data_IF_946987173662
#
_entry.id   IF_946987173662
#
_cell.length_a   1.000
_cell.length_b   1.000
_cell.length_c   1.000
_cell.angle_alpha   90.00
_cell.angle_beta   90.00
_cell.angle_gamma   90.00
#
_symmetry.space_group_name_H-M   'P 1'
#
loop_
_entity.id
_entity.type
_entity.pdbx_description
1 polymer ?
#
# COMPACT_ATOMS: atom_id res chain seq x y z
N UNK A 1 65.28 -64.13 -31.32
CA UNK A 1 64.33 -65.18 -31.88
C UNK A 1 62.91 -64.29 -32.06
N UNK A 2 62.84 -64.11 -32.85
CA UNK A 2 61.92 -64.35 -34.06
C UNK A 2 60.04 -63.31 -33.13
N UNK A 3 60.12 -62.31 -34.45
CA UNK A 3 58.72 -62.23 -34.85
C UNK A 3 57.59 -61.69 -34.51
N UNK A 4 56.66 -60.50 -34.80
CA UNK A 4 56.83 -59.91 -35.61
C UNK A 4 55.17 -59.69 -36.26
N UNK A 5 54.79 -58.70 -36.84
CA UNK A 5 53.59 -58.44 -37.22
C UNK A 5 52.48 -57.08 -36.57
N UNK A 6 52.59 -56.28 -36.92
CA UNK A 6 51.61 -55.58 -37.75
C UNK A 6 49.89 -55.83 -37.75
N UNK A 7 49.38 -54.49 -37.45
CA UNK A 7 48.12 -54.00 -38.23
C UNK A 7 47.88 -52.81 -38.10
N UNK A 8 47.89 -52.11 -39.00
CA UNK A 8 47.43 -50.61 -39.19
C UNK A 8 45.68 -50.89 -39.14
N UNK A 9 45.20 -49.52 -38.06
CA UNK A 9 43.91 -49.70 -38.44
C UNK A 9 43.76 -47.88 -37.85
N UNK A 10 44.02 -47.49 -39.15
CA UNK A 10 43.08 -45.77 -39.41
C UNK A 10 41.98 -45.78 -38.93
N UNK A 11 41.69 -45.02 -37.54
CA UNK A 11 40.20 -44.98 -36.81
C UNK A 11 40.29 -43.30 -37.21
N UNK A 12 39.20 -42.56 -37.93
CA UNK A 12 38.83 -41.55 -37.78
C UNK A 12 38.18 -41.41 -36.49
N UNK A 13 38.71 -40.22 -36.05
CA UNK A 13 38.15 -39.69 -34.67
C UNK A 13 37.59 -38.69 -35.61
N UNK A 14 36.00 -38.25 -35.54
CA UNK A 14 34.95 -37.22 -35.49
C UNK A 14 35.50 -36.31 -34.67
N UNK A 15 35.79 -35.15 -34.62
CA UNK A 15 35.59 -34.03 -33.67
C UNK A 15 34.31 -33.97 -33.78
N UNK A 16 33.51 -34.15 -33.13
CA UNK A 16 32.46 -33.40 -32.78
C UNK A 16 32.07 -32.12 -31.65
N UNK A 17 32.52 -31.04 -32.45
CA UNK A 17 32.46 -30.11 -31.94
C UNK A 17 30.58 -29.66 -31.32
N UNK A 18 30.36 -30.05 -30.51
CA UNK A 18 29.30 -29.62 -29.62
C UNK A 18 29.37 -28.23 -29.18
N UNK A 19 29.02 -27.71 -29.88
CA UNK A 19 28.00 -26.11 -29.82
C UNK A 19 27.13 -26.05 -28.45
N UNK A 20 27.55 -26.39 -27.64
CA UNK A 20 26.65 -26.34 -26.24
C UNK A 20 25.94 -24.36 -26.44
N UNK A 21 25.11 -24.48 -26.52
CA UNK A 21 24.11 -22.95 -26.39
C UNK A 21 24.08 -23.13 -24.93
N UNK A 22 24.81 -22.34 -24.03
CA UNK A 22 24.83 -22.22 -22.98
C UNK A 22 23.98 -20.78 -22.91
N UNK A 23 22.69 -20.79 -23.25
CA UNK A 23 22.73 -18.97 -22.93
C UNK A 23 20.74 -19.16 -23.24
N UNK A 24 20.54 -19.57 -21.67
CA UNK A 24 18.97 -18.80 -21.27
C UNK A 24 18.82 -19.35 -19.97
N UNK A 25 19.28 -20.43 -19.29
CA UNK A 25 19.38 -21.02 -17.93
C UNK A 25 19.98 -20.45 -16.59
N UNK A 26 20.52 -19.13 -16.84
CA UNK A 26 21.34 -18.23 -16.09
C UNK A 26 20.33 -16.96 -15.46
N UNK A 27 19.61 -16.71 -16.59
CA UNK A 27 18.66 -15.50 -16.20
C UNK A 27 17.62 -15.57 -15.85
N UNK A 28 16.75 -16.93 -16.47
CA UNK A 28 15.70 -17.11 -15.57
C UNK A 28 16.14 -17.58 -14.19
N UNK A 29 16.95 -18.21 -13.75
CA UNK A 29 17.02 -18.55 -12.34
C UNK A 29 17.42 -17.29 -11.45
N UNK A 30 18.34 -16.32 -11.95
CA UNK A 30 18.92 -15.02 -11.13
C UNK A 30 17.45 -14.31 -11.24
N UNK A 31 16.41 -14.49 -11.75
CA UNK A 31 15.40 -13.71 -11.98
C UNK A 31 14.16 -13.78 -10.71
N UNK A 32 13.68 -15.51 -10.51
CA UNK A 32 13.20 -16.07 -9.70
C UNK A 32 14.11 -15.74 -8.52
N UNK A 33 15.24 -15.65 -7.91
CA UNK A 33 15.93 -16.06 -6.80
C UNK A 33 15.84 -14.46 -6.59
N UNK A 34 15.76 -12.74 -7.38
CA UNK A 34 15.36 -11.63 -6.93
C UNK A 34 13.74 -11.77 -6.78
N UNK A 35 12.94 -12.30 -7.31
CA UNK A 35 11.76 -12.24 -7.23
C UNK A 35 11.09 -12.99 -5.78
N UNK A 36 11.86 -13.62 -5.68
CA UNK A 36 11.73 -14.93 -4.03
C UNK A 36 12.34 -13.95 -3.06
N UNK A 37 13.55 -13.49 -2.86
CA UNK A 37 14.05 -12.29 -2.30
C UNK A 37 13.17 -10.96 -2.13
N UNK A 38 13.03 -10.28 -3.26
CA UNK A 38 11.72 -9.23 -3.18
C UNK A 38 10.44 -9.50 -2.30
N UNK A 39 9.81 -10.92 -2.81
CA UNK A 39 8.56 -11.33 -2.22
C UNK A 39 9.05 -11.60 -0.08
N UNK A 40 9.81 -11.95 0.22
CA UNK A 40 10.20 -12.10 1.67
C UNK A 40 10.65 -10.70 2.29
N UNK A 41 11.35 -10.02 1.34
CA UNK A 41 11.60 -8.50 1.81
C UNK A 41 10.00 -7.60 2.12
N UNK A 42 9.72 -7.83 1.27
CA UNK A 42 7.98 -6.83 1.58
C UNK A 42 7.21 -7.70 2.29
N UNK A 43 7.35 -8.92 2.80
CA UNK A 43 6.75 -9.88 4.20
C UNK A 43 6.54 -9.43 5.16
N UNK A 44 8.25 -9.27 5.51
CA UNK A 44 9.01 -8.66 7.09
C UNK A 44 9.20 -6.89 6.84
N UNK A 45 8.44 -6.62 5.72
CA UNK A 45 8.59 -4.74 5.73
C UNK A 45 9.77 -3.87 5.67
N UNK A 46 11.09 -4.79 5.24
CA UNK A 46 12.34 -4.67 4.98
C UNK A 46 12.46 -3.17 3.65
N UNK A 47 11.97 -2.55 3.79
CA UNK A 47 12.01 -1.34 2.80
C UNK A 47 13.15 -0.58 2.34
N UNK A 48 14.19 -0.89 3.65
CA UNK A 48 15.44 -0.31 3.04
C UNK A 48 16.33 -1.55 2.52
N UNK A 49 16.05 -3.24 2.46
CA UNK A 49 16.28 -3.94 1.34
C UNK A 49 15.84 -3.77 0.05
N UNK A 50 14.67 -3.48 0.08
CA UNK A 50 13.85 -2.96 -1.33
C UNK A 50 14.19 -2.40 -2.29
N UNK A 51 14.48 -0.96 -1.22
CA UNK A 51 14.86 0.37 -2.23
C UNK A 51 16.50 -0.12 -3.05
N UNK A 52 17.54 -1.26 -1.68
CA UNK A 52 18.76 -1.44 -2.36
C UNK A 52 18.69 -2.32 -3.53
N UNK A 53 18.04 -3.23 -3.49
CA UNK A 53 17.51 -4.07 -4.47
C UNK A 53 17.57 -3.29 -5.81
N UNK A 54 16.06 -2.57 -5.59
CA UNK A 54 15.52 -2.06 -7.13
C UNK A 54 16.50 -0.94 -7.31
N UNK A 55 17.61 -0.34 -6.49
CA UNK A 55 18.26 0.43 -7.30
C UNK A 55 19.54 -0.10 -8.36
N UNK A 56 20.34 -1.00 -7.44
CA UNK A 56 21.01 -2.27 -8.10
C UNK A 56 20.17 -2.11 -9.15
N UNK A 57 18.47 -3.08 -9.54
CA UNK A 57 17.98 -2.99 -10.82
C UNK A 57 18.11 -1.87 -11.64
N UNK A 58 17.48 -1.00 -11.25
CA UNK A 58 17.73 0.17 -12.21
C UNK A 58 18.97 0.48 -12.72
N UNK A 59 19.94 0.47 -12.34
CA UNK A 59 21.65 0.73 -12.54
C UNK A 59 21.68 0.19 -13.85
N UNK A 60 21.27 -1.37 -13.57
CA UNK A 60 21.29 -1.77 -15.09
C UNK A 60 21.06 -2.15 -16.48
N UNK A 61 19.32 -1.79 -15.80
CA UNK A 61 17.99 -1.78 -17.15
C UNK A 61 17.52 -0.13 -17.64
N UNK A 62 17.43 0.39 -16.48
CA UNK A 62 16.80 2.04 -16.51
C UNK A 62 15.82 1.48 -17.03
N UNK A 63 14.89 0.73 -16.34
CA UNK A 63 13.17 0.39 -16.75
C UNK A 63 12.50 0.68 -16.26
N UNK A 64 11.66 1.32 -16.51
CA UNK A 64 10.37 1.64 -16.14
C UNK A 64 9.49 1.58 -15.27
N UNK A 65 9.15 0.22 -15.23
CA UNK A 65 8.68 -0.55 -14.45
C UNK A 65 9.86 -0.65 -12.93
N UNK A 66 10.67 -0.64 -12.66
CA UNK A 66 11.83 -1.11 -11.59
C UNK A 66 11.64 0.39 -11.01
N UNK A 67 11.86 1.76 -11.73
CA UNK A 67 12.05 2.83 -11.12
C UNK A 67 10.60 3.22 -10.44
N UNK A 68 9.52 2.92 -11.29
CA UNK A 68 8.16 2.69 -10.15
C UNK A 68 7.91 2.29 -8.70
N UNK A 69 8.26 1.02 -9.14
CA UNK A 69 8.88 0.06 -7.65
C UNK A 69 9.63 0.50 -6.87
N UNK A 70 10.64 1.15 -7.07
CA UNK A 70 11.56 1.54 -6.51
C UNK A 70 10.64 3.32 -5.29
N UNK A 71 10.44 3.75 -6.54
CA UNK A 71 9.42 4.79 -6.19
C UNK A 71 8.46 4.63 -4.83
N UNK A 72 7.91 3.45 -5.26
CA UNK A 72 6.92 3.32 -4.21
C UNK A 72 7.54 2.55 -2.84
N UNK A 73 8.47 2.05 -3.19
CA UNK A 73 9.37 1.71 -2.22
C UNK A 73 9.71 2.66 -1.32
N UNK A 74 10.47 4.07 -1.45
CA UNK A 74 10.66 5.15 -0.91
C UNK A 74 9.45 4.96 0.09
N UNK A 75 8.08 5.77 -1.20
CA UNK A 75 6.90 5.94 -0.28
C UNK A 75 6.28 5.04 1.10
N UNK A 76 6.60 3.77 0.64
CA UNK A 76 6.31 3.07 1.94
C UNK A 76 7.56 3.24 3.08
N UNK A 77 8.37 3.37 2.91
CA UNK A 77 9.41 4.00 3.79
C UNK A 77 9.02 5.52 4.05
N UNK A 78 8.17 5.94 3.76
CA UNK A 78 7.88 7.44 4.39
C UNK A 78 9.20 8.48 3.96
N UNK A 79 9.85 8.22 2.78
CA UNK A 79 11.19 9.20 2.18
C UNK A 79 9.78 9.35 0.93
N UNK A 80 9.01 10.40 0.97
CA UNK A 80 8.67 10.82 -0.08
C UNK A 80 9.03 11.63 -1.28
N UNK A 81 10.18 12.54 -0.16
CA UNK A 81 11.09 13.26 -1.80
C UNK A 81 11.54 12.46 -2.43
N UNK A 82 12.09 11.16 -2.04
CA UNK A 82 13.19 10.56 -3.13
C UNK A 82 12.07 9.76 -3.82
N UNK A 83 10.97 9.43 -3.13
CA UNK A 83 9.53 8.73 -4.15
C UNK A 83 9.48 9.68 -5.50
N UNK A 84 9.05 10.90 -5.09
CA UNK A 84 8.56 11.96 -6.02
C UNK A 84 10.09 12.07 -7.17
N UNK A 85 11.55 11.68 -6.61
CA UNK A 85 12.06 11.95 -7.48
C UNK A 85 12.74 11.06 -8.46
N UNK A 86 12.18 9.69 -8.13
CA UNK A 86 11.84 8.22 -9.09
C UNK A 86 10.90 8.75 -10.29
N UNK A 87 9.66 9.32 -9.38
CA UNK A 87 8.47 9.20 -10.14
C UNK A 87 8.19 10.30 -11.45
N UNK A 88 9.74 11.15 -10.98
CA UNK A 88 9.40 12.60 -12.06
C UNK A 88 9.73 12.47 -13.23
N UNK A 89 10.69 11.39 -13.67
CA UNK A 89 10.74 10.91 -15.21
C UNK A 89 9.75 10.22 -16.09
N UNK A 90 8.99 9.78 -14.92
CA UNK A 90 7.80 8.86 -15.62
C UNK A 90 6.17 9.13 -15.35
N UNK A 91 6.10 10.81 -14.74
CA UNK A 91 5.18 11.65 -15.23
C UNK A 91 4.82 12.47 -16.70
N UNK A 92 5.57 11.54 -17.23
CA UNK A 92 5.25 12.64 -18.88
C UNK A 92 3.66 11.72 -19.63
N UNK A 93 3.77 12.60 -20.68
CA UNK A 93 2.11 12.68 -20.77
C UNK A 93 2.07 11.01 -21.77
N UNK A 94 0.93 10.61 -21.17
CA UNK A 94 0.11 9.25 -21.35
C UNK A 94 0.99 8.29 -20.09
N UNK A 95 1.24 8.85 -19.02
CA UNK A 95 1.39 8.43 -17.91
C UNK A 95 0.82 7.28 -17.16
N UNK A 96 0.64 5.80 -17.01
CA UNK A 96 -0.78 5.12 -16.22
C UNK A 96 -1.33 5.83 -15.08
N UNK A 97 -2.62 5.43 -14.92
CA UNK A 97 -2.87 5.83 -13.31
C UNK A 97 -2.43 6.04 -12.09
N UNK A 98 -1.45 4.76 -12.15
CA UNK A 98 -1.03 4.44 -10.55
C UNK A 98 0.33 5.26 -10.29
N UNK A 99 1.00 5.67 -11.54
CA UNK A 99 2.13 7.14 -11.23
C UNK A 99 1.80 8.30 -10.56
N UNK A 100 0.52 8.28 -11.42
CA UNK A 100 -0.37 9.84 -11.04
C UNK A 100 -0.77 9.54 -9.59
N UNK A 101 -1.26 8.59 -9.23
CA UNK A 101 -2.08 8.13 -7.75
C UNK A 101 -0.57 8.02 -6.93
N UNK A 102 0.21 7.65 -7.06
CA UNK A 102 1.76 7.61 -6.18
C UNK A 102 2.01 8.87 -5.62
N UNK A 103 2.39 9.58 -7.46
CA UNK A 103 2.76 11.18 -6.95
C UNK A 103 1.45 11.67 -5.89
N UNK A 104 0.09 11.93 -5.87
CA UNK A 104 -0.35 12.34 -5.38
C UNK A 104 -0.41 12.01 -3.87
N UNK A 105 -0.56 10.22 -3.45
CA UNK A 105 0.31 10.06 -2.25
C UNK A 105 1.03 11.16 -1.22
N UNK A 106 2.54 10.61 -2.27
CA UNK A 106 3.44 11.72 -1.87
C UNK A 106 2.99 12.95 -1.58
N UNK A 107 2.87 13.33 -2.41
CA UNK A 107 2.01 15.13 -2.42
C UNK A 107 1.10 15.21 -1.16
N UNK A 108 0.13 14.15 -0.28
CA UNK A 108 -0.50 14.36 0.21
C UNK A 108 -0.21 13.69 1.85
N UNK A 109 0.88 13.17 1.49
CA UNK A 109 1.92 13.06 2.74
C UNK A 109 2.46 14.03 3.29
N UNK A 110 3.29 15.01 2.76
CA UNK A 110 4.02 16.15 2.92
C UNK A 110 2.63 17.33 3.09
N UNK A 111 1.44 17.27 3.03
CA UNK A 111 0.45 18.28 3.20
C UNK A 111 0.33 19.10 1.83
N UNK A 112 0.68 19.16 1.14
CA UNK A 112 0.42 19.49 -0.55
C UNK A 112 -0.84 19.39 -1.15
N UNK A 113 -2.08 19.49 -0.23
CA UNK A 113 -3.18 18.87 -0.80
C UNK A 113 -3.53 19.55 -1.99
N UNK A 114 -3.44 21.06 -2.06
CA UNK A 114 -3.88 21.30 -3.42
C UNK A 114 -3.41 20.59 -4.81
N UNK A 115 -1.95 20.24 -4.95
CA UNK A 115 -0.98 19.35 -6.21
C UNK A 115 -1.70 17.89 -5.96
N UNK A 116 -1.71 17.42 -4.48
CA UNK A 116 -2.15 16.04 -4.50
C UNK A 116 -3.75 16.07 -4.97
N UNK A 117 -4.66 17.22 -5.18
CA UNK A 117 -5.84 17.07 -5.85
C UNK A 117 -5.83 16.90 -7.30
N UNK A 118 -5.14 18.08 -8.03
CA UNK A 118 -4.64 17.89 -9.17
C UNK A 118 -4.05 16.30 -9.63
N UNK A 119 -3.22 15.66 -9.19
CA UNK A 119 -2.66 14.65 -9.75
C UNK A 119 -3.71 13.15 -9.69
N UNK A 120 -4.38 13.44 -8.20
CA UNK A 120 -5.54 12.71 -8.01
C UNK A 120 -6.47 12.55 -9.31
N UNK A 121 -7.22 13.75 -9.26
CA UNK A 121 -8.30 13.60 -11.09
C UNK A 121 -7.59 13.60 -11.95
N UNK A 122 -6.00 13.96 -12.49
CA UNK A 122 -5.19 13.17 -13.47
C UNK A 122 -5.41 11.56 -13.28
N UNK A 123 -5.46 10.65 -12.22
CA UNK A 123 -5.47 9.55 -12.24
C UNK A 123 -6.87 9.37 -12.64
N UNK A 124 -7.90 9.56 -12.29
CA UNK A 124 -9.23 9.47 -12.16
C UNK A 124 -9.68 10.15 -13.51
N UNK A 125 -9.05 10.47 -14.36
CA UNK A 125 -9.44 11.03 -16.15
C UNK A 125 -9.21 9.60 -16.30
N UNK A 126 -8.27 8.92 -16.20
CA UNK A 126 -7.52 7.58 -17.00
C UNK A 126 -8.40 6.36 -16.31
N UNK A 127 -8.87 6.60 -15.33
CA UNK A 127 -9.71 5.38 -14.45
C UNK A 127 -10.57 6.04 -13.95
N UNK A 128 -11.35 6.24 -14.01
CA UNK A 128 -12.54 6.98 -13.25
C UNK A 128 -13.44 6.22 -12.20
N UNK A 129 -13.33 4.85 -12.23
CA UNK A 129 -13.76 3.81 -11.32
C UNK A 129 -12.51 3.10 -10.43
N UNK A 130 -11.17 3.81 -10.18
CA UNK A 130 -10.32 3.21 -9.35
C UNK A 130 -10.43 3.57 -8.16
N UNK A 131 -11.13 2.97 -7.19
CA UNK A 131 -11.41 3.04 -6.21
C UNK A 131 -10.26 3.86 -5.05
N UNK A 132 -8.66 3.10 -5.22
CA UNK A 132 -8.19 3.70 -4.26
C UNK A 132 -8.27 5.17 -4.29
N UNK A 133 -7.87 6.20 -5.78
CA UNK A 133 -7.72 7.21 -5.83
C UNK A 133 -9.35 8.26 -6.06
N UNK A 134 -10.16 7.34 -5.93
CA UNK A 134 -11.32 7.89 -5.53
C UNK A 134 -11.22 7.93 -3.85
N UNK A 135 -10.75 6.89 -2.63
CA UNK A 135 -10.60 7.05 -1.50
C UNK A 135 -9.17 7.97 -1.23
N UNK A 136 -8.54 8.42 -2.18
CA UNK A 136 -7.03 9.34 -1.65
C UNK A 136 -8.36 10.85 -2.07
N UNK A 137 -8.76 10.49 -2.97
CA UNK A 137 -9.89 12.39 -3.24
C UNK A 137 -10.28 12.80 -2.09
N UNK A 138 -11.01 11.28 -0.98
CA UNK A 138 -12.27 11.77 -0.09
C UNK A 138 -10.71 12.39 1.04
N UNK A 139 -9.95 11.74 1.49
CA UNK A 139 -8.76 12.35 2.04
C UNK A 139 -8.31 13.38 2.15
N UNK A 140 -7.82 13.71 0.63
CA UNK A 140 -7.52 15.15 0.72
C UNK A 140 -8.82 16.31 0.75
N UNK A 141 -9.56 15.80 0.37
CA UNK A 141 -10.98 16.75 0.61
C UNK A 141 -11.53 16.73 2.01
N UNK A 142 -11.34 15.87 2.95
CA UNK A 142 -11.45 15.80 4.43
C UNK A 142 -10.42 16.43 5.17
N UNK A 143 -9.18 16.93 4.48
CA UNK A 143 -7.62 17.58 5.16
C UNK A 143 -8.08 18.79 4.40
N UNK A 144 -8.42 19.44 3.45
CA UNK A 144 -8.97 20.74 3.02
C UNK A 144 -10.36 21.33 3.43
N UNK A 145 -10.92 20.59 4.41
CA UNK A 145 -12.21 21.42 5.42
C UNK A 145 -13.73 20.68 4.40
N UNK A 146 -13.22 20.26 2.94
CA UNK A 146 -14.44 19.63 2.16
C UNK A 146 -15.28 18.02 2.52
N UNK A 147 -15.76 18.51 3.67
CA UNK A 147 -16.28 17.48 4.32
C UNK A 147 -17.27 16.55 4.39
N UNK A 148 -18.17 17.27 3.55
CA UNK A 148 -19.44 16.77 2.60
C UNK A 148 -18.65 16.00 0.61
N UNK A 149 -17.78 16.59 0.22
CA UNK A 149 -16.96 16.20 -1.21
C UNK A 149 -16.48 14.80 -0.46
N UNK A 150 -15.88 15.20 0.64
CA UNK A 150 -14.82 13.53 1.44
C UNK A 150 -16.37 12.68 1.40
N UNK A 151 -17.25 12.79 2.27
CA UNK A 151 -17.78 11.83 2.05
C UNK A 151 -18.77 11.47 1.03
N UNK A 152 -19.04 11.65 -0.08
CA UNK A 152 -19.62 11.44 -1.14
C UNK A 152 -18.55 11.01 -1.92
N UNK A 153 -17.31 11.03 -1.77
CA UNK A 153 -16.00 10.64 -2.28
C UNK A 153 -15.79 9.32 -1.61
N UNK A 154 -16.00 8.94 -0.06
CA UNK A 154 -15.27 7.51 0.61
C UNK A 154 -17.02 6.76 -0.02
N UNK A 155 -17.99 7.35 0.07
CA UNK A 155 -19.41 6.62 -0.63
C UNK A 155 -18.97 5.88 -1.44
N UNK A 156 -18.54 6.93 -3.02
CA UNK A 156 -18.37 6.03 -3.73
C UNK A 156 -16.87 5.02 -3.88
N UNK A 157 -16.02 5.61 -3.17
CA UNK A 157 -15.08 4.46 -3.07
C UNK A 157 -15.34 2.67 -2.74
N UNK A 158 -16.37 3.24 -1.41
CA UNK A 158 -16.38 2.08 -0.70
C UNK A 158 -17.02 0.72 -1.83
N UNK A 159 -17.94 1.28 -2.50
CA UNK A 159 -18.30 0.06 -3.67
C UNK A 159 -17.16 -1.02 -4.37
N UNK A 160 -16.08 -0.16 -4.25
CA UNK A 160 -14.73 -1.08 -5.27
C UNK A 160 -13.72 -1.29 -4.36
N UNK A 161 -13.67 -1.02 -3.31
CA UNK A 161 -11.77 -0.40 -2.48
C UNK A 161 -12.15 -1.96 -1.96
N UNK A 162 -10.83 -2.62 -2.21
CA UNK A 162 -10.21 -3.90 -1.47
C UNK A 162 -10.74 -3.58 0.22
N UNK A 163 -10.55 -2.70 0.75
CA UNK A 163 -9.92 -3.09 2.22
C UNK A 163 -10.99 -1.75 2.62
N UNK A 164 -12.61 -2.22 2.15
CA UNK A 164 -13.98 -1.49 2.71
C UNK A 164 -13.52 -1.09 3.88
N UNK A 165 -12.90 -1.68 5.17
CA UNK A 165 -13.40 -1.30 6.81
C UNK A 165 -12.28 0.60 6.43
N UNK A 166 -11.41 0.53 5.88
CA UNK A 166 -10.15 1.53 6.09
C UNK A 166 -11.56 2.74 5.73
N UNK A 167 -11.89 2.85 4.41
CA UNK A 167 -13.06 3.62 3.68
C UNK A 167 -13.83 3.62 4.92
N UNK A 168 -14.77 2.78 5.49
CA UNK A 168 -15.42 3.35 6.37
C UNK A 168 -15.39 3.58 7.77
N UNK A 169 -13.87 3.34 8.33
CA UNK A 169 -13.17 4.14 9.61
C UNK A 169 -13.12 6.02 8.92
N UNK A 170 -12.89 6.31 7.81
CA UNK A 170 -12.16 7.33 6.84
C UNK A 170 -13.79 7.97 7.39
N UNK A 171 -14.99 7.42 6.73
CA UNK A 171 -16.19 8.04 6.48
C UNK A 171 -16.99 8.01 8.24
N UNK A 172 -16.69 7.42 9.29
CA UNK A 172 -17.00 8.18 10.84
C UNK A 172 -15.93 8.75 11.27
N UNK A 173 -14.68 9.34 10.87
CA UNK A 173 -14.01 9.99 11.21
C UNK A 173 -14.67 11.53 10.66
N UNK A 174 -15.28 11.44 9.62
CA UNK A 174 -16.16 12.79 9.21
C UNK A 174 -17.28 12.89 10.14
N UNK A 175 -18.09 11.64 10.58
CA UNK A 175 -19.41 11.87 11.26
C UNK A 175 -18.44 12.75 12.67
N UNK A 176 -17.56 12.29 13.22
CA UNK A 176 -17.23 12.62 14.29
C UNK A 176 -16.66 14.00 14.53
N UNK A 177 -16.42 14.47 13.38
CA UNK A 177 -15.65 16.01 13.45
C UNK A 177 -17.11 16.59 13.07
N UNK A 178 -18.04 15.95 12.59
CA UNK A 178 -19.50 16.87 12.58
C UNK A 178 -20.32 16.51 13.54
N UNK A 179 -19.68 16.09 14.57
CA UNK A 179 -20.12 15.56 16.00
C UNK A 179 -21.76 14.30 16.25
N UNK A 180 -21.91 13.88 14.91
CA UNK A 180 -22.84 13.25 14.81
C UNK A 180 -22.04 11.55 14.88
N UNK A 181 -21.94 11.44 16.11
CA UNK A 181 -21.19 10.09 16.98
C UNK A 181 -22.07 8.88 17.07
N UNK A 182 -23.67 8.74 16.41
CA UNK A 182 -24.08 7.88 16.52
C UNK A 182 -24.03 7.53 14.89
N UNK A 183 -24.21 8.45 14.20
CA UNK A 183 -24.07 7.94 12.70
C UNK A 183 -22.54 6.88 12.77
N UNK A 184 -21.70 8.05 13.39
CA UNK A 184 -20.19 7.07 13.15
C UNK A 184 -20.01 5.71 13.99
N UNK A 185 -20.72 5.58 15.14
CA UNK A 185 -21.26 3.95 15.84
C UNK A 185 -21.88 2.84 14.63
N UNK A 186 -22.60 3.28 13.50
CA UNK A 186 -24.07 3.07 12.89
C UNK A 186 -23.01 2.42 11.70
N UNK A 187 -21.45 3.10 11.27
CA UNK A 187 -20.59 3.08 10.42
C UNK A 187 -19.69 1.64 11.02
N UNK A 188 -18.91 2.04 12.15
CA UNK A 188 -17.88 1.46 12.75
C UNK A 188 -18.42 -0.21 13.27
N UNK A 189 -19.93 -0.11 14.07
CA UNK A 189 -20.18 -1.37 14.67
C UNK A 189 -20.15 -2.79 14.64
N UNK A 190 -20.81 -2.19 12.50
CA UNK A 190 -20.60 -3.80 12.17
C UNK A 190 -19.53 -4.78 11.69
N UNK A 191 -18.56 -3.35 11.21
CA UNK A 191 -17.31 -4.05 11.13
C UNK A 191 -15.96 -4.56 11.98
N UNK A 192 -16.55 -3.89 13.45
CA UNK A 192 -15.89 -4.47 14.61
C UNK A 192 -16.49 -5.93 14.84
N UNK A 193 -17.86 -6.21 15.17
CA UNK A 193 -18.63 -7.52 14.80
C UNK A 193 -18.22 -8.37 13.97
N UNK A 194 -18.07 -8.31 13.02
CA UNK A 194 -17.18 -9.31 11.91
C UNK A 194 -15.82 -9.39 12.33
N UNK A 195 -15.27 -9.02 13.23
CA UNK A 195 -14.18 -9.58 13.95
C UNK A 195 -13.10 -8.75 13.17
N UNK A 196 -13.06 -7.52 13.28
CA UNK A 196 -12.12 -7.29 12.45
C UNK A 196 -11.57 -6.01 13.30
N UNK A 197 -10.06 -6.31 12.86
CA UNK A 197 -8.83 -5.93 14.53
C UNK A 197 -8.04 -4.37 14.05
N UNK A 198 -8.90 -3.43 14.22
CA UNK A 198 -7.39 -1.93 13.91
C UNK A 198 -7.87 -1.26 15.16
N UNK A 199 -6.46 -0.94 15.65
CA UNK A 199 -6.95 -0.01 17.08
C UNK A 199 -7.56 1.41 16.76
N UNK A 200 -7.21 1.73 15.36
CA UNK A 200 -7.92 3.05 15.46
C UNK A 200 -9.12 2.87 14.95
N UNK A 201 -9.51 1.33 14.09
CA UNK A 201 -11.51 1.66 14.27
C UNK A 201 -11.79 1.39 15.49
N UNK A 202 -11.30 0.60 16.80
CA UNK A 202 -12.01 0.38 17.50
C UNK A 202 -11.84 2.05 18.43
N UNK A 203 -10.40 2.45 18.52
CA UNK A 203 -10.73 3.70 19.35
C UNK A 203 -11.44 4.77 18.58
N UNK A 204 -11.98 4.71 17.46
CA UNK A 204 -13.22 5.44 17.22
C UNK A 204 -14.53 5.05 17.23
N UNK A 205 -14.72 4.07 17.30
CA UNK A 205 -15.67 2.94 17.61
C UNK A 205 -16.24 3.33 18.76
N UNK A 206 -14.88 3.32 20.54
CA UNK A 206 -15.24 3.25 21.69
C UNK A 206 -15.40 4.97 22.05
N UNK A 207 -14.87 6.13 20.96
CA UNK A 207 -15.12 7.46 21.28
C UNK A 207 -16.58 7.61 21.13
N UNK A 208 -17.27 6.99 19.47
CA UNK A 208 -18.33 7.70 19.41
C UNK A 208 -19.42 6.59 19.86
N UNK A 209 -19.34 5.69 20.54
CA UNK A 209 -20.44 5.05 21.65
C UNK A 209 -20.02 5.94 22.81
N UNK A 210 -18.51 6.08 23.56
CA UNK A 210 -19.05 7.11 24.85
C UNK A 210 -19.67 8.69 24.30
N UNK A 211 -19.27 9.46 23.41
CA UNK A 211 -19.91 10.66 22.75
C UNK A 211 -21.74 10.80 22.32
N UNK A 212 -22.07 9.20 22.25
CA UNK A 212 -23.33 9.43 21.77
C UNK A 212 -23.92 8.84 23.26
N UNK A 213 -23.56 8.31 24.25
CA UNK A 213 -24.42 7.99 25.83
C UNK A 213 -23.98 6.13 25.83
N UNK A 214 -23.72 6.18 25.33
CA UNK A 214 -23.55 4.01 25.42
C UNK A 214 -22.35 3.85 26.11
N UNK A 215 -22.20 4.60 27.15
CA UNK A 215 -21.08 3.81 28.11
C UNK A 215 -20.77 2.70 28.78
N UNK A 216 -21.90 1.61 28.58
CA UNK A 216 -22.14 0.41 29.00
C UNK A 216 -20.83 -0.04 27.59
N UNK A 217 -21.43 0.01 26.66
CA UNK A 217 -20.58 -0.47 25.34
C UNK A 217 -19.58 -0.46 24.93
N UNK A 218 -19.22 1.27 25.37
CA UNK A 218 -18.29 1.58 25.42
C UNK A 218 -16.92 0.62 26.04
N UNK A 219 -17.10 0.37 27.41
CA UNK A 219 -16.71 0.01 28.56
C UNK A 219 -16.03 -1.04 28.30
N UNK A 220 -17.16 -2.42 27.89
CA UNK A 220 -16.91 -3.78 27.30
C UNK A 220 -16.18 -3.87 26.19
N UNK A 221 -15.92 -2.65 25.18
CA UNK A 221 -15.14 -2.80 24.31
C UNK A 221 -13.35 -2.63 25.17
N UNK A 222 -13.82 -1.15 25.76
CA UNK A 222 -12.04 -0.80 26.77
C UNK A 222 -11.67 -2.25 27.20
N UNK A 223 -12.74 -2.92 28.12
CA UNK A 223 -11.93 -4.15 28.80
C UNK A 223 -11.74 -5.42 28.37
N UNK A 224 -12.49 -5.85 27.62
CA UNK A 224 -12.08 -7.23 25.75
C UNK A 224 -10.95 -6.59 25.96
N UNK A 225 -10.31 -5.36 25.49
CA UNK A 225 -9.07 -4.98 24.95
C UNK A 225 -8.14 -4.91 25.45
N UNK A 226 -8.23 -4.56 26.95
CA UNK A 226 -7.21 -3.90 27.89
C UNK A 226 -6.66 -2.52 27.57
N UNK A 227 -7.90 -2.08 27.09
CA UNK A 227 -7.38 -0.38 26.51
C UNK A 227 -7.01 0.36 28.04
N UNK A 228 -7.29 0.30 29.05
CA UNK A 228 -7.69 0.85 30.40
C UNK A 228 -8.04 -0.60 31.61
N UNK A 229 -7.27 -0.01 32.61
CA UNK A 229 -6.93 -0.83 34.00
C UNK A 229 -8.37 -0.32 34.51
N UNK A 230 -8.90 0.98 34.27
CA UNK A 230 -10.27 1.38 35.03
C UNK A 230 -11.23 1.60 33.58
N UNK A 231 -12.07 0.88 32.90
CA UNK A 231 -12.60 1.53 32.01
C UNK A 231 -13.69 1.99 32.11
N UNK A 232 -14.47 1.83 33.13
CA UNK A 232 -15.20 2.85 33.63
C UNK A 232 -15.32 4.46 33.38
N UNK A 233 -13.81 4.66 33.94
CA UNK A 233 -13.39 6.00 34.30
C UNK A 233 -12.99 6.64 32.62
N UNK A 234 -12.71 5.92 31.97
CA UNK A 234 -11.94 5.67 30.54
C UNK A 234 -13.20 6.42 29.64
N UNK A 235 -14.49 5.88 29.94
CA UNK A 235 -15.50 5.63 29.43
C UNK A 235 -16.03 7.16 29.54
N UNK A 236 -16.03 7.37 30.89
CA UNK A 236 -16.87 8.44 31.65
C UNK A 236 -15.60 9.35 31.07
N UNK A 237 -14.55 9.76 31.20
CA UNK A 237 -13.57 10.87 31.05
C UNK A 237 -13.81 11.45 28.90
N UNK A 238 -14.06 10.24 28.44
CA UNK A 238 -14.18 10.47 26.90
C UNK A 238 -15.88 11.01 26.50
N UNK A 239 -16.68 10.56 27.54
CA UNK A 239 -18.27 11.13 27.08
C UNK A 239 -17.94 12.78 27.56
N UNK A 240 -17.14 13.08 28.65
CA UNK A 240 -16.87 14.53 29.26
C UNK A 240 -15.93 15.02 28.17
N UNK A 241 -15.40 14.85 27.37
CA UNK A 241 -13.91 15.54 27.10
C UNK A 241 -15.11 16.20 25.93
N UNK A 242 -15.36 17.70 25.98
CA UNK A 242 -15.48 18.85 25.34
C UNK A 242 -15.03 18.66 23.70
N UNK A 243 -15.78 18.05 22.70
CA UNK A 243 -15.28 18.16 21.46
C UNK A 243 -15.32 18.94 20.77
N UNK A 244 -14.12 19.51 20.22
CA UNK A 244 -13.50 20.55 19.44
C UNK A 244 -13.83 20.91 18.47
#
# INVERSE_FOLDING_TARGET
>A
MVNAIRYCIIGFIALFCTTGCTTSENGSFKNKTSLANETILLKVKNYSGLIKLKRQELQKSNNPKVRYDLANYYYLSQDYRSSMFYLKPLLASGASPDIYLLQAKNLSELGEYKQSLQFVEIALSKDRNNAESINLKGVIQAQMGDLDGALSSFTRARAGYKHEEDVVNNMAMIYIIQKKYTEAVQLLLPIYLRGYTNSQLEHNLIFSLAKSGDLRYAKDIIKKRGYSKHPDLLATDLFNIQSF
#
